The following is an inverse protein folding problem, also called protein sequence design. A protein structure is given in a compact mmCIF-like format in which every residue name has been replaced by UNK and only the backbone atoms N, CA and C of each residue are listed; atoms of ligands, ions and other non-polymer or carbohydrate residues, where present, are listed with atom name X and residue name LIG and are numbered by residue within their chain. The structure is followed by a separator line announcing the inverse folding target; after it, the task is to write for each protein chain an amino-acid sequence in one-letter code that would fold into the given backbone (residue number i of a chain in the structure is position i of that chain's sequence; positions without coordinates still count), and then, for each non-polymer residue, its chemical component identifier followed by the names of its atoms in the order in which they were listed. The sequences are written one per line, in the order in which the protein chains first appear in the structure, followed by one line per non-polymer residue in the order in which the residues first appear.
data_IF_762447337068
#
_entry.id   IF_762447337068
#
_cell.length_a   1.000
_cell.length_b   1.000
_cell.length_c   1.000
_cell.angle_alpha   90.00
_cell.angle_beta   90.00
_cell.angle_gamma   90.00
#
_symmetry.space_group_name_H-M   'P 1'
#
loop_
_entity.id
_entity.type
_entity.pdbx_description
1 polymer ?
#
# COMPACT_ATOMS: atom_id res chain seq x y z
N UNK A 1 -22.99 -0.86 76.10
CA UNK A 1 -23.47 -1.70 75.76
C UNK A 1 -23.52 -1.40 74.22
N UNK A 2 -22.47 -2.04 73.27
CA UNK A 2 -23.12 -2.75 72.00
C UNK A 2 -23.01 -1.13 70.94
N UNK A 3 -21.98 -1.39 69.66
CA UNK A 3 -21.95 -2.32 68.65
C UNK A 3 -20.36 -1.79 67.95
N UNK A 4 -19.12 -2.64 67.20
CA UNK A 4 -18.52 -2.74 66.39
C UNK A 4 -19.08 -3.45 65.15
N UNK A 5 -19.86 -2.67 64.13
CA UNK A 5 -20.05 -3.23 62.71
C UNK A 5 -19.46 -3.86 61.72
N UNK A 6 -18.85 -5.37 61.97
CA UNK A 6 -17.81 -6.04 61.01
C UNK A 6 -17.99 -6.12 59.79
N UNK A 7 -17.73 -5.59 58.64
CA UNK A 7 -18.02 -6.05 57.15
C UNK A 7 -17.12 -6.67 56.84
N UNK A 8 -17.48 -7.99 56.51
CA UNK A 8 -16.78 -8.71 55.84
C UNK A 8 -17.04 -8.80 54.14
N UNK A 9 -15.72 -8.27 53.42
CA UNK A 9 -16.17 -8.41 51.86
C UNK A 9 -15.83 -9.45 51.61
N UNK A 10 -16.54 -10.70 50.55
CA UNK A 10 -16.58 -11.66 49.98
C UNK A 10 -16.46 -11.17 48.85
N UNK A 11 -14.67 -11.57 48.86
CA UNK A 11 -14.39 -10.94 47.23
C UNK A 11 -14.44 -12.76 46.65
N UNK A 12 -15.11 -12.54 45.56
CA UNK A 12 -15.45 -13.60 44.28
C UNK A 12 -14.32 -14.03 44.01
N UNK A 13 -13.32 -14.32 44.30
CA UNK A 13 -11.65 -15.18 43.60
C UNK A 13 -12.20 -15.98 42.99
N UNK A 14 -12.52 -15.63 41.27
CA UNK A 14 -12.64 -17.30 40.61
C UNK A 14 -11.22 -17.34 40.56
N UNK A 15 -10.47 -18.00 40.47
CA UNK A 15 -8.85 -18.51 39.89
C UNK A 15 -9.38 -18.72 38.50
N UNK A 16 -9.11 -17.82 37.93
CA UNK A 16 -8.71 -18.12 36.35
C UNK A 16 -7.89 -19.09 36.40
N UNK A 17 -8.57 -20.91 36.14
CA UNK A 17 -7.86 -21.78 36.11
C UNK A 17 -6.24 -21.58 34.78
N UNK A 18 -5.06 -21.68 35.35
CA UNK A 18 -3.45 -21.31 34.75
C UNK A 18 -3.42 -22.15 33.66
N UNK A 19 -3.74 -21.63 32.53
CA UNK A 19 -3.07 -22.37 31.52
C UNK A 19 -1.64 -22.71 31.48
N UNK A 20 -1.43 -23.68 30.40
CA UNK A 20 0.04 -24.68 30.52
C UNK A 20 -0.12 -25.71 31.52
N UNK A 21 -0.85 -26.09 32.51
CA UNK A 21 -0.59 -27.22 33.54
C UNK A 21 -0.47 -27.86 32.71
N UNK A 22 0.28 -29.51 32.91
CA UNK A 22 0.11 -30.66 31.84
C UNK A 22 -1.28 -31.24 31.91
N UNK A 23 -1.66 -32.00 30.68
CA UNK A 23 -3.04 -32.80 30.83
C UNK A 23 -3.40 -33.52 31.47
N UNK A 24 -4.07 -34.04 32.32
CA UNK A 24 -4.10 -35.45 33.83
C UNK A 24 -4.74 -36.47 32.42
N UNK A 25 -4.91 -37.32 33.51
CA UNK A 25 -5.18 -38.73 32.81
C UNK A 25 -6.69 -38.63 31.78
N UNK A 26 -6.56 -39.69 30.64
CA UNK A 26 -7.70 -38.92 29.63
C UNK A 26 -7.71 -37.61 28.79
N UNK A 27 -6.94 -37.00 28.66
CA UNK A 27 -7.08 -35.54 28.20
C UNK A 27 -8.06 -34.52 29.16
N UNK A 28 -7.44 -34.98 30.58
CA UNK A 28 -8.93 -34.04 31.52
C UNK A 28 -7.91 -32.39 31.65
N UNK A 29 -8.91 -31.64 32.06
CA UNK A 29 -8.18 -30.48 32.21
C UNK A 29 -9.37 -29.78 32.88
N UNK A 30 -9.27 -28.94 33.94
CA UNK A 30 -10.43 -27.85 34.84
C UNK A 30 -11.29 -27.18 33.49
N UNK A 31 -12.28 -27.46 34.03
CA UNK A 31 -13.05 -26.53 33.16
C UNK A 31 -13.10 -25.23 33.19
N UNK A 32 -13.13 -24.29 32.34
CA UNK A 32 -13.23 -24.54 31.07
C UNK A 32 -12.21 -24.88 29.77
N UNK A 33 -11.05 -25.46 30.14
CA UNK A 33 -9.78 -25.40 29.46
C UNK A 33 -9.95 -27.19 28.76
N UNK A 34 -9.14 -27.17 27.93
CA UNK A 34 -9.35 -28.84 26.95
C UNK A 34 -8.19 -28.61 26.60
N UNK A 35 -7.60 -30.33 26.51
CA UNK A 35 -5.83 -30.42 26.65
C UNK A 35 -5.85 -30.37 24.93
N UNK A 36 -4.55 -30.22 24.74
CA UNK A 36 -4.04 -29.74 23.38
C UNK A 36 -2.76 -30.68 23.07
N UNK A 37 -3.32 -31.82 22.26
CA UNK A 37 -2.64 -33.06 21.75
C UNK A 37 -1.01 -32.60 21.85
N UNK A 38 -0.40 -30.98 21.06
CA UNK A 38 0.63 -30.99 20.62
C UNK A 38 1.44 -30.55 21.93
N UNK A 39 1.07 -29.86 23.12
CA UNK A 39 1.86 -29.66 23.80
C UNK A 39 1.60 -30.09 25.31
N UNK A 40 0.63 -31.28 25.27
CA UNK A 40 0.09 -31.96 26.40
C UNK A 40 -0.12 -30.68 27.37
N UNK A 41 -0.75 -29.84 27.67
CA UNK A 41 -1.03 -28.51 27.66
C UNK A 41 -2.81 -28.53 28.24
N UNK A 42 -3.07 -28.26 29.31
CA UNK A 42 -4.55 -27.82 29.38
C UNK A 42 -4.59 -26.49 28.97
N UNK A 43 -5.67 -25.36 28.01
CA UNK A 43 -5.96 -24.52 27.24
C UNK A 43 -7.86 -23.58 27.19
N UNK A 44 -7.71 -22.78 26.87
CA UNK A 44 -8.49 -22.21 26.89
C UNK A 44 -10.05 -22.20 25.54
N UNK A 45 -10.29 -23.60 25.77
CA UNK A 45 -11.60 -24.22 24.80
C UNK A 45 -11.46 -23.87 23.04
N UNK A 46 -10.96 -24.84 22.44
CA UNK A 46 -12.27 -25.52 21.72
C UNK A 46 -12.78 -24.45 20.03
N UNK A 47 -11.86 -24.14 19.37
CA UNK A 47 -12.40 -22.97 18.50
C UNK A 47 -11.30 -21.93 18.36
N UNK A 48 -10.10 -21.48 18.98
CA UNK A 48 -9.01 -20.46 18.80
C UNK A 48 -7.86 -21.04 18.24
N UNK A 49 -8.08 -20.36 17.15
CA UNK A 49 -7.18 -20.72 16.28
C UNK A 49 -5.25 -19.89 16.63
N UNK A 50 -5.62 -19.67 17.65
CA UNK A 50 -4.30 -18.80 18.21
C UNK A 50 -3.39 -20.02 18.85
N UNK A 51 -3.31 -21.62 18.92
CA UNK A 51 -2.11 -22.17 19.52
C UNK A 51 -1.91 -23.19 18.64
N UNK A 52 -1.26 -22.54 17.51
CA UNK A 52 -0.22 -23.32 16.79
C UNK A 52 0.80 -22.62 16.59
N UNK A 53 1.61 -22.73 17.31
CA UNK A 53 3.40 -22.10 17.09
C UNK A 53 4.14 -22.80 18.17
N UNK A 54 4.93 -23.80 17.61
CA UNK A 54 5.80 -23.41 16.02
C UNK A 54 6.54 -24.73 15.72
N UNK A 55 6.93 -24.30 13.93
CA UNK A 55 7.76 -25.07 13.13
C UNK A 55 6.88 -26.01 12.41
N UNK A 56 6.61 -26.06 11.17
CA UNK A 56 6.94 -25.60 10.06
C UNK A 56 5.94 -24.62 8.75
N UNK A 57 6.45 -24.53 8.47
CA UNK A 57 6.32 -23.47 6.69
C UNK A 57 4.89 -22.96 6.26
N UNK A 58 3.79 -23.22 6.90
CA UNK A 58 2.59 -22.30 6.42
C UNK A 58 1.56 -21.55 7.36
N UNK A 59 1.25 -20.33 6.72
CA UNK A 59 0.28 -19.69 8.01
C UNK A 59 -0.94 -20.39 7.80
N UNK A 60 -1.52 -21.11 8.88
CA UNK A 60 -2.78 -20.89 9.06
C UNK A 60 -3.29 -19.78 9.87
N UNK A 61 -3.95 -18.66 9.26
CA UNK A 61 -5.63 -18.49 8.62
C UNK A 61 -5.29 -18.25 7.51
N UNK A 62 -4.38 -17.91 6.53
CA UNK A 62 -4.31 -17.57 5.14
C UNK A 62 -5.93 -18.65 4.96
N UNK A 63 -6.49 -17.40 4.01
CA UNK A 63 -7.14 -17.62 3.49
C UNK A 63 -7.06 -17.98 2.69
N UNK A 64 -6.87 -19.22 2.26
CA UNK A 64 -6.03 -20.05 1.23
C UNK A 64 -4.89 -19.45 -0.27
N UNK A 65 -4.21 -18.96 0.47
CA UNK A 65 -2.87 -18.30 -0.38
C UNK A 65 -3.08 -18.62 -1.98
N UNK A 66 -4.00 -18.14 -2.52
CA UNK A 66 -4.20 -19.08 -3.69
C UNK A 66 -3.79 -18.09 -4.84
N UNK A 67 -2.19 -18.08 -4.70
CA UNK A 67 -1.82 -17.30 -5.83
C UNK A 67 -0.53 -18.00 -6.35
N UNK A 68 0.19 -17.86 -7.26
CA UNK A 68 1.33 -17.81 -8.22
C UNK A 68 2.30 -16.93 -8.34
N UNK A 69 1.74 -15.80 -7.89
CA UNK A 69 2.61 -13.99 -8.37
C UNK A 69 3.08 -13.87 -7.14
N UNK A 70 4.04 -13.44 -6.91
CA UNK A 70 5.01 -12.83 -5.80
C UNK A 70 5.79 -11.56 -6.45
N UNK A 71 5.12 -10.76 -6.68
CA UNK A 71 5.92 -9.40 -7.05
C UNK A 71 7.38 -9.03 -6.37
N UNK A 72 7.58 -8.80 -5.37
CA UNK A 72 8.66 -8.51 -4.64
C UNK A 72 9.44 -9.94 -4.58
N UNK A 73 9.48 -10.95 -4.43
CA UNK A 73 10.31 -12.01 -4.42
C UNK A 73 10.41 -12.39 -3.33
N UNK A 74 9.45 -11.92 -2.17
CA UNK A 74 9.88 -12.24 -0.76
C UNK A 74 9.49 -13.87 -0.19
N UNK A 75 8.97 -14.59 -1.14
CA UNK A 75 8.18 -15.93 -0.91
C UNK A 75 7.20 -15.99 -0.31
N UNK A 76 6.51 -14.54 -0.39
CA UNK A 76 4.94 -14.69 0.16
C UNK A 76 4.10 -14.30 -1.02
N UNK A 77 2.94 -15.03 -1.16
CA UNK A 77 2.17 -14.59 -2.78
C UNK A 77 1.50 -13.48 -2.45
N UNK A 78 1.50 -12.27 -3.62
CA UNK A 78 0.80 -11.43 -3.40
C UNK A 78 -0.46 -11.05 -2.21
N UNK A 79 -1.11 -12.15 -2.70
CA UNK A 79 -2.77 -12.20 -2.43
C UNK A 79 -3.01 -12.49 -0.80
N UNK A 80 -1.88 -12.89 -0.24
CA UNK A 80 -1.48 -12.83 1.28
C UNK A 80 -0.41 -11.62 2.01
N UNK A 81 0.32 -11.37 1.02
CA UNK A 81 1.56 -10.80 1.26
C UNK A 81 0.79 -9.05 2.19
N UNK A 82 1.32 -9.11 3.19
CA UNK A 82 0.88 -7.23 3.70
C UNK A 82 1.90 -6.44 3.49
N UNK A 83 2.77 -6.31 2.10
CA UNK A 83 3.23 -5.02 1.53
C UNK A 83 3.66 -6.16 -0.04
N UNK A 84 3.13 -6.57 -0.84
CA UNK A 84 3.29 -6.97 -2.14
C UNK A 84 4.17 -6.63 -3.24
N UNK A 85 4.42 -5.15 -2.68
CA UNK A 85 5.39 -4.40 -3.42
C UNK A 85 6.71 -3.86 -2.41
N UNK A 86 6.78 -4.59 -1.50
CA UNK A 86 8.30 -3.89 -0.79
C UNK A 86 8.52 -5.46 0.16
N UNK A 87 9.71 -5.97 -0.27
CA UNK A 87 10.24 -7.18 0.32
C UNK A 87 9.95 -7.41 1.65
N UNK A 88 9.11 -8.35 2.65
CA UNK A 88 9.45 -8.18 3.58
C UNK A 88 8.71 -9.46 4.45
N UNK A 89 9.85 -10.76 4.07
CA UNK A 89 9.04 -12.13 3.81
C UNK A 89 8.79 -12.94 6.06
N UNK A 90 9.49 -11.80 6.83
CA UNK A 90 8.69 -12.14 7.82
C UNK A 90 7.97 -11.22 8.21
N UNK A 91 6.78 -10.29 7.44
CA UNK A 91 5.32 -10.17 7.50
C UNK A 91 5.08 -8.95 8.86
N UNK A 92 6.11 -8.62 9.33
CA UNK A 92 6.06 -7.82 10.55
C UNK A 92 5.00 -7.04 9.91
N UNK A 93 3.94 -6.59 11.15
CA UNK A 93 2.88 -5.87 11.09
C UNK A 93 2.83 -5.13 12.59
N UNK A 94 3.13 -3.87 13.28
CA UNK A 94 3.38 -4.00 14.59
C UNK A 94 3.32 -2.16 15.33
N UNK A 95 3.77 -1.35 13.87
CA UNK A 95 4.05 -0.17 14.25
C UNK A 95 3.43 -0.08 15.14
N UNK A 96 1.48 0.43 15.05
CA UNK A 96 0.13 0.94 15.38
C UNK A 96 0.25 0.66 16.24
N UNK A 97 -0.41 1.84 16.97
CA UNK A 97 -0.70 1.88 18.81
C UNK A 97 -2.04 0.80 18.80
N UNK A 98 -2.64 0.74 17.44
CA UNK A 98 -4.05 -0.34 17.99
C UNK A 98 -3.81 -1.60 17.88
N UNK A 99 -2.65 -2.13 17.32
CA UNK A 99 -2.73 -3.29 16.95
C UNK A 99 -2.41 -3.80 15.20
N UNK A 100 -2.13 -4.86 14.67
CA UNK A 100 -1.55 -4.57 13.08
C UNK A 100 -2.50 -4.63 12.59
N UNK A 101 -3.12 -3.63 11.25
CA UNK A 101 -3.59 -3.45 10.32
C UNK A 101 -4.04 -4.24 9.02
N UNK A 102 -2.90 -5.15 8.76
CA UNK A 102 -2.62 -5.56 7.79
C UNK A 102 -1.97 -5.30 6.76
N UNK A 103 -1.55 -4.19 7.09
CA UNK A 103 -0.32 -3.41 6.05
C UNK A 103 1.07 -3.71 6.74
N UNK A 104 2.26 -4.12 6.18
CA UNK A 104 3.16 -4.56 7.29
C UNK A 104 3.99 -2.77 7.65
N UNK A 105 5.15 -2.95 8.27
CA UNK A 105 5.71 -1.80 8.97
C UNK A 105 6.77 -1.63 7.26
N UNK A 106 7.24 -2.25 6.69
CA UNK A 106 7.60 -2.26 5.75
C UNK A 106 7.32 -1.23 4.10
N UNK A 107 5.92 -1.11 4.23
CA UNK A 107 5.28 -0.30 3.34
C UNK A 107 4.25 0.59 3.46
N UNK A 108 3.88 0.52 5.00
CA UNK A 108 3.25 1.04 5.80
C UNK A 108 3.29 2.46 5.36
N UNK A 109 2.86 3.48 4.60
CA UNK A 109 2.56 4.50 4.28
C UNK A 109 2.57 5.57 5.95
N UNK A 110 1.83 5.20 6.86
CA UNK A 110 1.42 6.17 7.56
C UNK A 110 1.53 5.33 9.04
N UNK A 111 2.66 4.72 9.67
CA UNK A 111 3.39 3.99 10.44
C UNK A 111 2.69 4.30 12.03
N UNK A 112 1.72 5.22 12.26
CA UNK A 112 1.11 5.73 13.18
C UNK A 112 -0.23 5.65 13.63
N UNK A 113 -0.90 5.45 12.15
CA UNK A 113 -2.43 5.31 11.52
C UNK A 113 -2.70 4.09 11.47
N UNK A 114 -4.29 3.88 11.07
CA UNK A 114 -4.51 2.48 10.85
C UNK A 114 -4.62 2.42 8.93
N UNK A 115 -3.92 1.78 7.77
CA UNK A 115 -4.10 1.35 6.54
C UNK A 115 -4.58 0.23 6.57
N UNK A 116 -4.96 0.36 5.43
CA UNK A 116 -5.65 -1.09 4.11
C UNK A 116 -5.34 -0.80 3.11
N UNK A 117 -4.84 -2.04 2.45
CA UNK A 117 -4.70 -2.25 1.26
C UNK A 117 -5.94 -2.62 0.53
N UNK A 118 -6.43 -1.73 -0.41
CA UNK A 118 -7.59 -1.79 -1.11
C UNK A 118 -7.82 -1.80 -2.68
N UNK A 119 -6.84 -2.02 -3.41
CA UNK A 119 -6.17 -2.15 -4.36
C UNK A 119 -4.51 -2.58 -5.08
N UNK A 120 -4.57 -3.84 -5.53
CA UNK A 120 -3.31 -4.48 -5.71
C UNK A 120 -2.77 -4.83 -7.06
N UNK A 121 -2.10 -4.02 -7.84
CA UNK A 121 -2.25 -4.62 -9.52
C UNK A 121 -0.69 -4.80 -9.90
N UNK A 122 0.34 -5.87 -9.73
CA UNK A 122 1.04 -6.46 -10.69
C UNK A 122 1.15 -6.42 -11.89
N UNK A 123 0.07 -6.50 -12.63
CA UNK A 123 -0.30 -6.50 -14.17
C UNK A 123 1.13 -8.02 -14.37
N UNK A 124 0.97 -9.08 -13.87
CA UNK A 124 0.65 -10.49 -13.87
C UNK A 124 0.00 -11.05 -15.08
N UNK A 125 -1.36 -10.37 -14.85
CA UNK A 125 -2.71 -11.05 -15.67
C UNK A 125 -2.85 -9.74 -16.41
N UNK A 126 -3.84 -10.15 -17.68
CA UNK A 126 -4.64 -9.20 -18.37
C UNK A 126 -5.68 -8.29 -17.47
N UNK A 127 -5.18 -6.97 -17.44
CA UNK A 127 -5.99 -5.85 -17.05
C UNK A 127 -7.30 -5.98 -17.47
N UNK A 128 -8.49 -6.00 -16.34
CA UNK A 128 -10.03 -5.99 -16.35
C UNK A 128 -10.22 -5.31 -15.82
N UNK A 129 -11.42 -4.30 -16.75
CA UNK A 129 -11.92 -2.90 -16.21
C UNK A 129 -11.13 -2.03 -16.27
N UNK A 130 -9.90 -2.20 -16.62
CA UNK A 130 -8.89 -1.15 -16.77
C UNK A 130 -9.29 -0.22 -18.40
N UNK A 131 -8.77 1.14 -18.53
CA UNK A 131 -9.10 1.64 -19.83
C UNK A 131 -7.29 2.04 -20.25
N UNK A 132 -7.23 1.26 -20.87
CA UNK A 132 -5.55 1.23 -21.46
C UNK A 132 -5.37 1.85 -22.68
N UNK A 133 -4.81 2.80 -22.60
CA UNK A 133 -3.92 3.88 -23.85
C UNK A 133 -3.19 2.77 -24.86
N UNK A 134 -3.22 3.06 -26.57
CA UNK A 134 -2.72 2.17 -27.51
C UNK A 134 -2.03 1.88 -27.71
N UNK A 135 -1.37 3.52 -27.00
CA UNK A 135 0.39 3.40 -26.61
C UNK A 135 0.92 2.69 -25.26
N UNK A 136 0.35 2.20 -24.97
CA UNK A 136 0.33 0.97 -23.31
C UNK A 136 0.23 -0.45 -23.58
N UNK A 137 0.82 -1.14 -23.04
CA UNK A 137 0.85 -2.74 -23.46
C UNK A 137 1.07 -3.47 -22.13
N UNK A 138 0.41 -4.58 -21.76
CA UNK A 138 0.70 -5.27 -20.48
C UNK A 138 1.42 -6.75 -21.16
N UNK A 139 2.60 -6.83 -20.34
CA UNK A 139 3.16 -8.27 -20.52
C UNK A 139 4.68 -7.98 -19.53
N UNK A 140 4.93 -9.40 -19.57
CA UNK A 140 5.96 -9.64 -18.71
C UNK A 140 5.60 -9.05 -17.04
N UNK A 141 4.65 -9.30 -16.65
CA UNK A 141 4.83 -8.67 -15.57
C UNK A 141 4.59 -6.89 -15.20
N UNK A 142 4.34 -6.45 -16.04
CA UNK A 142 4.52 -5.37 -16.47
C UNK A 142 3.35 -4.22 -17.41
N UNK A 143 3.37 -2.97 -17.12
CA UNK A 143 2.59 -2.10 -17.99
C UNK A 143 3.42 -1.42 -17.99
N UNK A 144 3.72 -1.25 -19.94
CA UNK A 144 4.71 -0.27 -20.24
C UNK A 144 4.23 0.25 -21.31
N UNK A 145 4.46 1.70 -20.99
CA UNK A 145 3.76 2.50 -21.77
C UNK A 145 4.94 3.43 -22.85
N UNK A 146 4.90 3.13 -23.72
CA UNK A 146 5.87 3.38 -25.23
C UNK A 146 5.22 4.86 -25.78
N UNK A 147 5.51 6.21 -24.54
CA UNK A 147 4.91 7.32 -25.06
C UNK A 147 6.35 8.15 -25.91
N UNK A 148 7.00 7.65 -26.69
CA UNK A 148 7.92 7.95 -27.58
C UNK A 148 7.52 9.22 -28.84
N UNK A 149 6.19 9.26 -28.82
CA UNK A 149 5.64 10.15 -29.21
C UNK A 149 3.87 10.49 -28.66
N UNK A 150 3.70 11.15 -27.58
CA UNK A 150 2.86 11.40 -27.23
C UNK A 150 2.22 11.28 -25.42
N UNK A 151 1.51 10.94 -25.16
CA UNK A 151 1.38 10.37 -23.57
C UNK A 151 0.76 9.26 -24.01
N UNK A 152 1.13 7.79 -22.98
CA UNK A 152 0.89 6.84 -23.22
C UNK A 152 0.37 6.72 -21.61
N UNK A 153 -1.16 5.96 -21.05
CA UNK A 153 -1.89 6.31 -19.84
C UNK A 153 -2.68 4.92 -19.64
N UNK A 154 -2.61 4.47 -18.75
CA UNK A 154 -3.62 3.57 -18.18
C UNK A 154 -4.13 4.02 -17.32
N UNK A 155 -5.48 4.00 -17.02
CA UNK A 155 -6.41 3.56 -15.45
C UNK A 155 -7.01 2.96 -15.04
N UNK A 156 -6.80 2.55 -13.86
CA UNK A 156 -7.86 1.52 -13.21
C UNK A 156 -9.07 1.91 -12.79
N UNK A 157 -9.68 1.00 -12.10
CA UNK A 157 -11.14 0.79 -11.88
C UNK A 157 -11.64 1.37 -10.80
N UNK A 158 -10.37 1.72 -9.63
CA UNK A 158 -10.07 1.87 -8.25
C UNK A 158 -10.47 3.59 -8.59
N UNK A 159 -11.28 3.77 -7.43
CA UNK A 159 -10.94 5.91 -6.86
C UNK A 159 -10.54 5.91 -5.14
N UNK A 160 -10.06 6.83 -5.54
CA UNK A 160 -9.60 7.02 -3.81
C UNK A 160 -9.78 8.01 -3.68
N UNK A 161 -10.47 8.50 -2.03
CA UNK A 161 -10.82 10.03 -1.79
C UNK A 161 -10.12 10.53 -0.65
N UNK A 162 -9.46 9.71 0.35
CA UNK A 162 -8.48 9.85 1.28
C UNK A 162 -7.07 9.11 1.20
N UNK A 163 -7.25 8.33 0.44
CA UNK A 163 -5.78 7.00 0.24
C UNK A 163 -4.91 7.48 -0.32
N UNK A 164 -4.00 6.81 -0.46
CA UNK A 164 -2.40 7.07 -1.08
C UNK A 164 -2.43 6.23 -2.36
N UNK A 165 -1.81 6.23 -3.26
CA UNK A 165 -1.56 5.22 -4.17
C UNK A 165 -0.22 5.76 -4.67
N UNK A 166 0.47 4.34 -4.74
CA UNK A 166 2.01 4.01 -5.11
C UNK A 166 2.32 3.23 -6.19
N UNK A 167 3.13 3.87 -6.82
CA UNK A 167 3.87 2.67 -7.84
C UNK A 167 5.22 2.61 -8.25
N UNK A 168 6.05 1.69 -8.66
CA UNK A 168 7.33 1.70 -8.96
C UNK A 168 7.44 1.35 -10.54
N UNK A 169 8.47 2.39 -10.73
CA UNK A 169 8.46 2.37 -12.45
C UNK A 169 10.12 2.48 -12.70
N UNK A 170 10.26 1.90 -13.83
CA UNK A 170 11.87 2.21 -14.63
C UNK A 170 11.23 2.74 -15.69
N UNK A 171 11.81 3.68 -16.14
CA UNK A 171 12.67 4.49 -17.70
C UNK A 171 13.29 2.93 -18.25
N UNK A 172 12.47 2.95 -19.94
CA UNK A 172 12.82 2.01 -20.58
C UNK A 172 13.66 2.72 -22.24
N UNK A 173 12.93 4.05 -22.25
CA UNK A 173 13.60 4.84 -23.36
C UNK A 173 13.50 6.33 -22.91
N UNK A 174 14.27 6.67 -23.39
CA UNK A 174 14.30 8.34 -23.74
C UNK A 174 13.98 9.18 -24.98
N UNK A 175 13.06 9.77 -24.77
CA UNK A 175 13.00 10.52 -26.03
C UNK A 175 13.63 12.18 -25.86
N UNK A 176 14.72 12.39 -26.92
CA UNK A 176 15.38 13.81 -26.85
C UNK A 176 14.15 14.74 -27.79
N UNK A 177 13.43 14.91 -27.42
CA UNK A 177 12.19 15.52 -28.62
C UNK A 177 11.37 16.83 -27.72
N UNK A 178 11.30 16.56 -26.08
CA UNK A 178 10.29 17.32 -25.24
C UNK A 178 11.73 18.24 -24.49
N UNK A 179 10.65 19.10 -24.13
CA UNK A 179 11.13 19.98 -22.97
C UNK A 179 10.67 19.98 -21.62
N UNK A 180 9.86 18.52 -21.70
CA UNK A 180 9.38 17.87 -20.45
C UNK A 180 9.21 16.41 -20.78
N UNK A 181 9.34 15.63 -20.13
CA UNK A 181 9.40 14.00 -20.00
C UNK A 181 9.58 13.62 -18.83
N UNK A 182 8.18 12.20 -18.39
CA UNK A 182 8.27 11.97 -17.50
C UNK A 182 7.17 10.91 -17.23
N UNK A 183 7.42 10.42 -16.18
CA UNK A 183 6.84 9.57 -15.43
C UNK A 183 5.71 9.86 -14.67
N UNK A 184 4.65 9.25 -14.08
CA UNK A 184 3.60 9.93 -13.65
C UNK A 184 2.31 9.04 -13.17
N UNK A 185 1.75 9.85 -11.65
CA UNK A 185 0.86 8.86 -11.27
C UNK A 185 -0.95 9.84 -11.41
N UNK A 186 -1.93 9.63 -11.86
CA UNK A 186 -2.65 10.45 -12.15
C UNK A 186 -3.90 10.07 -11.11
N UNK A 187 -4.77 11.01 -10.66
CA UNK A 187 -5.64 10.74 -9.66
C UNK A 187 -7.24 11.14 -10.49
N UNK A 188 -7.43 11.62 -11.16
CA UNK A 188 -8.35 11.81 -12.19
C UNK A 188 -8.61 12.43 -13.33
N UNK A 189 -9.45 11.21 -13.93
CA UNK A 189 -9.59 11.23 -15.09
C UNK A 189 -11.28 11.51 -15.25
N UNK A 190 -11.93 12.52 -15.55
CA UNK A 190 -13.51 13.02 -15.56
C UNK A 190 -14.13 12.62 -17.45
N UNK A 191 -15.05 12.40 -17.33
CA UNK A 191 -15.95 13.11 -18.46
C UNK A 191 -15.37 14.26 -19.18
N UNK A 192 -14.84 15.17 -19.00
CA UNK A 192 -14.17 16.45 -19.53
C UNK A 192 -12.77 16.53 -19.84
N UNK A 193 -11.92 15.35 -19.32
CA UNK A 193 -10.65 15.28 -19.52
C UNK A 193 -10.22 14.57 -17.90
N UNK A 194 -8.64 14.89 -17.83
CA UNK A 194 -7.87 14.81 -16.65
C UNK A 194 -8.14 16.02 -16.48
N UNK A 195 -8.58 15.95 -15.03
CA UNK A 195 -8.30 17.11 -13.77
C UNK A 195 -7.69 16.01 -12.91
N UNK A 196 -6.37 17.32 -12.41
CA UNK A 196 -6.29 17.23 -11.01
C UNK A 196 -4.93 16.76 -11.10
N UNK A 197 -4.13 16.25 -10.22
CA UNK A 197 -2.83 16.32 -9.60
C UNK A 197 -1.81 15.14 -10.33
N UNK A 198 -0.81 15.13 -10.20
CA UNK A 198 0.58 14.73 -11.00
C UNK A 198 1.42 14.24 -10.44
N UNK A 199 2.41 13.80 -10.19
CA UNK A 199 3.90 13.83 -10.11
C UNK A 199 4.56 13.29 -11.40
N UNK A 200 5.75 14.13 -11.85
CA UNK A 200 6.35 13.97 -13.04
C UNK A 200 7.87 13.57 -12.20
N UNK A 201 8.46 12.78 -13.36
CA UNK A 201 9.80 12.91 -13.16
C UNK A 201 10.14 13.45 -14.73
N UNK A 202 10.74 14.76 -14.37
CA UNK A 202 11.22 15.50 -15.67
C UNK A 202 12.22 15.48 -15.92
N UNK A 203 12.85 15.05 -17.12
CA UNK A 203 14.12 15.49 -18.19
C UNK A 203 14.25 16.65 -18.21
N UNK A 204 15.09 17.52 -18.64
CA UNK A 204 15.14 18.63 -19.12
C UNK A 204 16.44 18.49 -20.31
N UNK A 205 15.86 18.78 -21.60
CA UNK A 205 16.63 18.35 -23.03
C UNK A 205 17.79 18.95 -23.07
N UNK A 206 18.71 18.31 -22.45
CA UNK A 206 20.16 18.12 -22.67
C UNK A 206 21.38 18.37 -21.51
N UNK A 207 20.87 18.60 -20.37
CA UNK A 207 21.98 18.25 -19.18
C UNK A 207 21.53 17.65 -17.99
N UNK A 208 21.61 16.41 -18.04
CA UNK A 208 21.15 15.36 -17.08
C UNK A 208 20.62 15.31 -15.83
N UNK A 209 20.04 16.42 -14.94
CA UNK A 209 19.27 16.27 -14.46
C UNK A 209 17.69 16.04 -14.23
N UNK A 210 17.26 15.09 -13.20
CA UNK A 210 16.19 14.33 -13.53
C UNK A 210 15.55 14.95 -12.13
N UNK A 211 14.17 15.49 -12.16
CA UNK A 211 13.42 16.08 -11.24
C UNK A 211 12.41 15.15 -10.69
N UNK A 212 11.67 15.74 -9.61
CA UNK A 212 10.04 15.01 -9.73
C UNK A 212 9.60 16.83 -9.55
N UNK A 213 8.58 16.91 -10.50
CA UNK A 213 7.88 18.04 -10.18
C UNK A 213 6.65 18.15 -10.42
N UNK A 214 5.71 19.02 -9.60
CA UNK A 214 4.41 18.91 -9.21
C UNK A 214 3.68 19.86 -10.27
N UNK A 215 2.63 18.65 -10.41
CA UNK A 215 1.78 19.83 -11.89
C UNK A 215 0.53 19.70 -11.28
N UNK A 216 -0.37 20.68 -11.26
CA UNK A 216 -1.78 20.67 -11.25
C UNK A 216 -2.32 21.33 -12.69
N UNK A 217 -3.74 20.66 -12.76
CA UNK A 217 -4.43 20.40 -14.47
C UNK A 217 -6.13 21.14 -14.02
N UNK A 218 -6.20 22.74 -14.60
CA UNK A 218 -7.08 22.69 -14.45
C UNK A 218 -7.30 23.15 -16.22
N UNK A 219 -8.91 22.87 -16.32
CA UNK A 219 -9.38 22.74 -17.87
C UNK A 219 -9.53 24.27 -18.31
N UNK A 220 -9.28 25.02 -19.60
CA UNK A 220 -8.58 24.40 -20.18
C UNK A 220 -7.35 24.82 -20.89
N UNK A 221 -6.44 23.71 -20.32
CA UNK A 221 -5.06 23.11 -20.22
C UNK A 221 -4.09 24.60 -19.48
N UNK A 222 -4.42 25.27 -19.46
CA UNK A 222 -3.43 26.38 -18.51
C UNK A 222 -3.05 25.53 -17.92
N UNK A 223 -1.43 24.68 -17.91
CA UNK A 223 -0.43 24.76 -16.61
C UNK A 223 0.03 25.86 -16.19
N UNK A 224 -0.77 25.98 -14.33
CA UNK A 224 -0.38 26.84 -13.93
C UNK A 224 1.23 26.58 -13.35
N UNK A 225 1.96 26.50 -14.27
CA UNK A 225 3.43 26.58 -14.12
C UNK A 225 3.77 27.64 -12.65
N UNK A 226 3.17 27.00 -11.53
CA UNK A 226 4.14 27.68 -10.03
C UNK A 226 5.63 27.99 -10.37
N UNK A 227 5.91 28.66 -10.05
CA UNK A 227 7.52 29.22 -10.27
C UNK A 227 8.45 27.67 -10.31
N UNK A 228 8.96 27.50 -12.18
CA UNK A 228 9.15 25.97 -11.75
C UNK A 228 10.75 26.24 -11.38
N UNK A 229 11.15 26.20 -10.92
CA UNK A 229 12.50 26.07 -9.45
C UNK A 229 13.03 24.87 -10.19
N UNK A 230 14.13 25.16 -11.00
CA UNK A 230 14.89 24.07 -11.33
C UNK A 230 14.38 22.38 -10.59
N UNK A 231 14.85 21.39 -11.46
CA UNK A 231 14.20 20.25 -11.55
C UNK A 231 14.45 19.68 -9.93
N UNK A 232 13.98 19.52 -8.69
CA UNK A 232 14.07 20.02 -7.42
C UNK A 232 15.14 18.77 -6.58
N UNK A 233 15.39 17.59 -7.21
CA UNK A 233 15.83 16.38 -6.93
C UNK A 233 16.97 15.73 -8.27
N UNK A 234 17.18 14.73 -8.04
CA UNK A 234 17.86 14.04 -9.09
C UNK A 234 17.19 12.42 -8.94
N UNK A 235 16.58 11.46 -9.90
CA UNK A 235 15.91 10.78 -9.89
C UNK A 235 16.57 9.68 -11.06
N UNK A 236 17.10 8.73 -10.56
CA UNK A 236 17.88 7.62 -11.67
C UNK A 236 16.62 7.48 -12.39
N UNK A 237 17.28 6.05 -12.98
CA UNK A 237 16.58 5.39 -14.17
C UNK A 237 15.30 4.48 -13.91
N UNK A 238 15.19 4.49 -11.96
CA UNK A 238 13.81 3.36 -11.63
C UNK A 238 13.56 4.39 -10.37
N UNK A 239 12.78 3.88 -9.58
CA UNK A 239 12.28 5.04 -8.05
C UNK A 239 10.56 4.57 -7.99
N UNK A 240 10.39 5.04 -7.11
CA UNK A 240 8.60 4.84 -6.60
C UNK A 240 8.00 6.35 -6.47
N UNK A 241 6.55 6.40 -7.06
CA UNK A 241 5.88 7.34 -6.69
C UNK A 241 4.96 7.06 -6.15
N UNK A 242 4.63 8.15 -4.79
CA UNK A 242 3.33 7.94 -3.98
C UNK A 242 2.46 9.31 -4.28
N UNK A 243 1.21 9.16 -4.21
CA UNK A 243 0.90 10.28 -4.37
C UNK A 243 -0.66 10.04 -2.92
N UNK A 244 -0.83 11.14 -2.42
CA UNK A 244 -1.64 11.36 -1.27
C UNK A 244 -2.99 11.87 -1.62
N UNK A 245 -4.41 11.35 -1.73
CA UNK A 245 -5.33 11.95 -1.56
C UNK A 245 -5.97 12.63 -0.61
N UNK A 246 -6.93 13.62 -0.74
CA UNK A 246 -7.29 14.45 0.47
C UNK A 246 -6.81 15.30 1.21
N UNK A 247 -5.70 16.00 0.62
CA UNK A 247 -5.05 17.21 1.27
C UNK A 247 -3.81 17.56 -0.26
N UNK A 248 -2.38 17.68 0.59
CA UNK A 248 -1.35 18.15 0.06
C UNK A 248 -0.79 17.30 -0.80
N UNK A 249 -0.65 17.67 -2.25
CA UNK A 249 0.45 17.08 -2.94
C UNK A 249 1.61 16.87 -2.76
N UNK A 250 2.12 15.80 -2.47
CA UNK A 250 3.44 15.18 -1.62
C UNK A 250 3.82 14.18 -2.88
N UNK A 251 5.14 14.31 -3.48
CA UNK A 251 5.77 13.54 -4.53
C UNK A 251 6.86 12.91 -3.39
N UNK A 252 6.55 12.20 -2.77
CA UNK A 252 7.79 11.65 -2.33
C UNK A 252 8.30 10.58 -2.92
N UNK A 253 9.75 10.78 -3.26
CA UNK A 253 11.05 9.26 -3.24
C UNK A 253 11.15 8.85 -2.07
N UNK A 254 11.90 7.76 -1.88
CA UNK A 254 11.79 6.80 -0.58
C UNK A 254 13.00 7.50 0.28
N UNK A 255 13.34 8.54 0.88
CA UNK A 255 13.78 9.38 1.51
C UNK A 255 13.37 10.24 2.65
N UNK A 256 12.64 9.88 3.81
CA UNK A 256 12.40 10.53 4.95
C UNK A 256 12.31 12.00 5.21
N UNK A 257 11.67 12.48 3.88
CA UNK A 257 11.40 13.87 4.47
C UNK A 257 10.17 14.02 3.08
N UNK A 258 8.72 14.53 3.64
CA UNK A 258 8.08 14.99 2.33
C UNK A 258 8.69 16.72 1.78
N UNK A 259 9.32 16.58 0.73
CA UNK A 259 10.12 17.45 0.56
C UNK A 259 9.55 19.02 -0.71
N UNK A 260 8.57 18.19 -0.52
CA UNK A 260 7.50 20.05 -0.89
C UNK A 260 5.93 19.15 -0.98
N UNK A 261 5.60 20.44 -0.31
CA UNK A 261 3.58 19.74 0.34
C UNK A 261 2.99 21.28 -0.80
N UNK A 262 2.24 21.02 -1.55
CA UNK A 262 1.90 21.83 -2.52
C UNK A 262 0.49 21.46 -2.23
N UNK A 263 -0.43 22.42 -1.09
CA UNK A 263 -1.49 22.22 -1.12
C UNK A 263 -2.45 22.90 -2.34
N UNK A 264 -3.17 21.92 -2.72
CA UNK A 264 -3.28 22.05 -4.00
C UNK A 264 -5.08 22.56 -3.90
N UNK A 265 -5.98 23.26 -4.65
CA UNK A 265 -7.31 24.04 -4.34
C UNK A 265 -8.14 22.92 -4.04
N UNK A 266 -8.69 22.23 -3.25
CA UNK A 266 -9.92 21.43 -3.30
C UNK A 266 -10.78 21.38 -4.88
N UNK A 267 -10.22 20.23 -5.58
CA UNK A 267 -11.32 19.93 -6.34
C UNK A 267 -12.72 19.99 -5.85
N UNK A 268 -13.67 20.38 -5.96
CA UNK A 268 -15.33 20.11 -5.74
C UNK A 268 -15.58 18.84 -5.87
N UNK A 269 -15.18 17.56 -6.64
CA UNK A 269 -15.35 16.35 -6.21
C UNK A 269 -14.23 15.36 -6.82
N UNK A 270 -13.72 15.09 -5.68
CA UNK A 270 -12.64 13.69 -5.90
C UNK A 270 -13.26 12.51 -6.37
N UNK A 271 -14.00 12.77 -7.78
CA UNK A 271 -14.24 11.29 -8.01
C UNK A 271 -13.56 10.46 -9.30
N UNK A 272 -12.55 10.79 -9.29
CA UNK A 272 -11.37 10.26 -10.17
C UNK A 272 -10.55 8.94 -10.29
N UNK A 273 -10.76 8.06 -11.32
CA UNK A 273 -9.64 6.90 -11.70
C UNK A 273 -8.48 6.76 -11.01
N UNK A 274 -7.74 6.25 -10.50
CA UNK A 274 -6.18 6.02 -10.37
C UNK A 274 -5.56 5.73 -11.56
N UNK A 275 -4.45 6.61 -12.43
CA UNK A 275 -3.80 6.59 -13.39
C UNK A 275 -2.14 6.24 -13.86
N UNK A 276 -1.80 5.58 -14.49
CA UNK A 276 -0.21 5.49 -14.54
C UNK A 276 -0.18 6.25 -15.89
N UNK A 277 0.92 6.90 -16.18
CA UNK A 277 0.94 7.44 -17.35
C UNK A 277 2.65 8.11 -17.45
N UNK A 278 3.37 7.77 -18.83
CA UNK A 278 4.12 8.59 -19.32
C UNK A 278 3.93 9.41 -20.02
N UNK A 279 4.89 9.94 -20.01
CA UNK A 279 4.99 11.17 -21.27
C UNK A 279 6.39 11.74 -22.09
N UNK A 280 6.14 11.40 -23.24
CA UNK A 280 7.85 11.39 -24.33
C UNK A 280 8.92 10.58 -23.70
N UNK A 281 8.77 9.75 -23.13
CA UNK A 281 9.37 8.71 -22.35
C UNK A 281 8.80 6.91 -22.57
N UNK A 282 9.79 6.24 -22.74
CA UNK A 282 9.36 4.59 -22.57
C UNK A 282 9.29 4.53 -20.92
N UNK A 283 8.58 4.06 -20.36
CA UNK A 283 8.45 3.45 -18.57
C UNK A 283 7.36 2.31 -18.86
N UNK A 284 8.37 1.14 -17.86
CA UNK A 284 7.53 0.33 -17.08
C UNK A 284 7.16 0.42 -15.71
N UNK A 285 5.91 0.00 -15.64
CA UNK A 285 5.15 -0.02 -14.40
C UNK A 285 5.19 -0.98 -13.69
N UNK A 286 6.02 -1.70 -12.39
CA UNK A 286 6.15 -2.61 -11.98
C UNK A 286 4.88 -3.19 -11.39
N UNK A 287 4.06 -1.99 -10.60
CA UNK A 287 2.83 -2.12 -9.70
C UNK A 287 2.09 -1.30 -9.58
N UNK A 288 0.74 -1.37 -9.06
CA UNK A 288 -0.17 -0.12 -8.60
C UNK A 288 -0.84 -0.33 -7.41
N UNK A 289 -0.29 -0.09 -6.20
CA UNK A 289 -1.11 -0.36 -4.73
C UNK A 289 -1.99 0.98 -4.63
N UNK A 290 -2.89 1.16 -3.63
CA UNK A 290 -3.46 1.99 -3.15
C UNK A 290 -4.13 1.38 -2.00
N UNK A 291 -3.45 2.23 -0.75
CA UNK A 291 -3.96 2.21 0.33
C UNK A 291 -5.33 3.37 0.92
N UNK A 292 -6.03 2.39 1.55
CA UNK A 292 -6.94 3.62 2.49
C UNK A 292 -7.11 3.61 3.92
N UNK A 293 -7.76 4.99 4.49
CA UNK A 293 -7.54 4.41 5.94
C UNK A 293 -8.87 3.33 6.60
N UNK A 294 -8.21 2.79 7.32
CA UNK A 294 -8.76 1.53 8.15
C UNK A 294 -9.81 2.66 8.94
N UNK A 295 -10.95 2.11 9.42
CA UNK A 295 -11.97 2.05 10.04
C UNK A 295 -11.65 2.28 11.27
#
# INVERSE_FOLDING_TARGET
MRAWVVVFLAACYAPSPATGVPCGNRDACPDPLVCAPATNTCERTRGDPSIDAATDSAPIDAALCTGVHDEDGDGVVDACDNCPGVTNADQVDTTESAGPDGVGNACDPRPTERDRITFFESFAAPLVGWEVDPLSTVANDRLTTLATQGYGEAYAPKTSTNGIAETRYTITSLNTIGMYSGVEVVAEQSAAGVRGYRCMVTQNGGIGTRGVLLQTFVDPYDIVYGDVGAPRFVVGNSGVLRFTYGGTLACNHRTAAPLDTATAPEPEARTGRVGLGSQYIGTAFHYLVVYEPAP
#
